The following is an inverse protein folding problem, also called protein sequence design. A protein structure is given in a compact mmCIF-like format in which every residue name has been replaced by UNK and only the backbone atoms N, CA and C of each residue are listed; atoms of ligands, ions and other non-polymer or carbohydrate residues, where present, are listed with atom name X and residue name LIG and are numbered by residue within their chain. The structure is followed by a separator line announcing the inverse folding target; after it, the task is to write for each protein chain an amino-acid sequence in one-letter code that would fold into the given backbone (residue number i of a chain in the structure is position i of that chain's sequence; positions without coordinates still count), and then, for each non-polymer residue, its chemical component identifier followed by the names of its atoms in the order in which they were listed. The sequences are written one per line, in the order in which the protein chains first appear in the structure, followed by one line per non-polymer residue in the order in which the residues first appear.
data_IF_240231249769
#
_entry.id   IF_240231249769
#
_cell.length_a   1.000
_cell.length_b   1.000
_cell.length_c   1.000
_cell.angle_alpha   90.00
_cell.angle_beta   90.00
_cell.angle_gamma   90.00
#
_symmetry.space_group_name_H-M   'P 1'
#
loop_
_entity.id
_entity.type
_entity.pdbx_description
1 polymer ?
#
# COMPACT_ATOMS: atom_id res chain seq x y z
N UNK A 1 59.72 -102.15 96.36
CA UNK A 1 59.21 -102.86 97.61
C UNK A 1 59.45 -104.19 97.54
N UNK A 2 59.39 -105.52 96.41
CA UNK A 2 59.98 -106.66 96.15
C UNK A 2 61.01 -106.67 96.73
N UNK A 3 62.21 -105.93 95.97
CA UNK A 3 63.57 -106.38 96.49
C UNK A 3 63.77 -106.01 97.74
N UNK A 4 63.53 -104.90 98.66
CA UNK A 4 62.88 -104.76 100.02
C UNK A 4 62.43 -105.51 100.91
N UNK A 5 61.92 -106.50 100.63
CA UNK A 5 61.11 -108.00 101.13
C UNK A 5 62.19 -108.94 101.40
N UNK A 6 62.93 -109.06 99.95
CA UNK A 6 63.48 -110.05 100.10
C UNK A 6 65.46 -109.48 101.07
N UNK A 7 65.53 -108.54 101.39
CA UNK A 7 66.66 -108.25 101.89
C UNK A 7 66.52 -108.36 103.30
N UNK A 8 65.05 -108.09 103.89
CA UNK A 8 64.65 -108.11 105.29
C UNK A 8 64.43 -109.76 105.77
N UNK A 9 64.35 -110.66 104.75
CA UNK A 9 63.97 -111.58 105.05
C UNK A 9 65.53 -112.20 105.36
N UNK A 10 66.02 -111.74 104.84
CA UNK A 10 68.23 -112.66 104.98
C UNK A 10 68.20 -111.68 105.77
N UNK A 11 68.32 -110.92 106.39
CA UNK A 11 68.64 -109.88 107.52
C UNK A 11 68.14 -110.78 109.17
N UNK A 12 66.85 -111.54 108.90
CA UNK A 12 66.03 -112.00 109.73
C UNK A 12 66.79 -113.49 110.34
N UNK A 13 67.38 -114.35 108.81
CA UNK A 13 68.03 -115.24 108.66
C UNK A 13 69.55 -115.30 109.53
N UNK A 14 70.38 -114.43 109.42
CA UNK A 14 71.59 -114.08 110.06
C UNK A 14 71.20 -113.55 111.96
N UNK A 15 69.93 -113.66 112.06
CA UNK A 15 69.86 -113.24 113.20
C UNK A 15 70.17 -114.33 113.97
N UNK A 16 69.37 -115.65 113.39
CA UNK A 16 68.98 -117.08 113.95
C UNK A 16 70.20 -117.58 114.56
N UNK A 17 71.36 -117.50 113.09
CA UNK A 17 72.12 -118.38 113.16
C UNK A 17 73.16 -117.99 114.56
N UNK A 18 73.48 -116.68 115.20
CA UNK A 18 74.09 -116.23 116.23
C UNK A 18 73.91 -116.83 117.48
N UNK A 19 73.19 -118.03 117.78
CA UNK A 19 72.42 -118.49 118.88
C UNK A 19 72.37 -119.45 119.61
N UNK A 20 73.82 -120.25 118.80
CA UNK A 20 74.18 -121.90 119.00
C UNK A 20 74.69 -121.85 120.33
N UNK A 21 74.94 -123.03 120.98
CA UNK A 21 75.92 -123.77 121.91
C UNK A 21 75.88 -122.89 123.64
N UNK A 22 75.58 -123.40 124.30
CA UNK A 22 75.53 -123.90 126.20
C UNK A 22 76.64 -124.21 126.65
N UNK A 23 76.68 -124.84 127.80
CA UNK A 23 75.72 -124.24 128.70
C UNK A 23 77.16 -123.22 130.00
N UNK A 24 76.80 -122.21 130.46
CA UNK A 24 77.62 -121.70 130.96
C UNK A 24 77.49 -120.56 131.54
N UNK A 25 76.22 -119.55 131.82
CA UNK A 25 76.09 -118.68 132.52
C UNK A 25 76.78 -117.62 132.32
N UNK A 26 75.87 -116.63 131.51
CA UNK A 26 75.44 -115.19 132.28
C UNK A 26 76.49 -114.13 131.83
N UNK A 27 75.99 -112.84 130.85
CA UNK A 27 74.97 -112.13 130.66
C UNK A 27 75.16 -111.15 129.60
N UNK A 28 73.87 -111.28 128.92
CA UNK A 28 73.83 -110.10 127.58
C UNK A 28 73.50 -108.84 127.73
N UNK A 29 74.18 -108.23 126.63
CA UNK A 29 74.22 -106.91 126.44
C UNK A 29 72.89 -105.80 125.96
N UNK A 30 73.20 -104.66 126.26
CA UNK A 30 72.39 -103.37 125.89
C UNK A 30 72.18 -103.50 124.71
N UNK A 31 72.69 -103.60 123.65
CA UNK A 31 73.03 -103.58 122.26
C UNK A 31 71.70 -104.54 121.18
N UNK A 32 71.39 -105.79 121.84
CA UNK A 32 70.40 -106.73 121.13
C UNK A 32 68.93 -106.24 121.74
N UNK A 33 68.71 -105.77 122.27
CA UNK A 33 67.40 -104.96 122.87
C UNK A 33 67.24 -104.27 122.23
N UNK A 34 67.80 -103.14 121.39
CA UNK A 34 68.15 -101.94 120.73
C UNK A 34 67.75 -102.71 119.15
N UNK A 35 68.31 -103.59 118.70
CA UNK A 35 68.14 -104.07 117.42
C UNK A 35 66.76 -104.66 117.05
N UNK A 36 66.34 -105.43 118.39
CA UNK A 36 64.64 -105.90 117.99
C UNK A 36 63.58 -104.64 118.02
N UNK A 37 63.96 -103.35 118.86
CA UNK A 37 63.05 -102.40 118.93
C UNK A 37 63.07 -101.79 117.19
N UNK A 38 64.54 -101.79 116.97
CA UNK A 38 64.43 -101.01 115.78
C UNK A 38 63.63 -102.07 114.47
N UNK A 39 64.08 -103.41 114.25
CA UNK A 39 63.29 -104.26 113.44
C UNK A 39 61.48 -103.61 113.61
N UNK A 40 60.86 -103.63 114.80
CA UNK A 40 59.51 -103.80 114.59
C UNK A 40 59.30 -101.91 114.49
N UNK A 41 60.00 -101.43 114.43
CA UNK A 41 59.58 -100.08 114.18
C UNK A 41 59.58 -99.68 112.25
N UNK A 42 60.22 -100.35 111.95
CA UNK A 42 60.96 -100.99 110.33
C UNK A 42 59.51 -101.28 110.04
N UNK A 43 58.84 -102.44 110.53
CA UNK A 43 57.76 -103.31 109.86
C UNK A 43 56.84 -102.41 109.96
N UNK A 44 56.49 -101.67 111.42
CA UNK A 44 55.43 -100.06 110.85
C UNK A 44 54.83 -99.67 110.15
N UNK A 45 56.32 -99.07 109.83
CA UNK A 45 56.54 -97.99 108.67
C UNK A 45 56.22 -98.73 107.67
N UNK A 46 57.15 -100.26 107.44
CA UNK A 46 56.47 -100.74 106.04
C UNK A 46 54.93 -101.01 105.87
N UNK A 47 53.85 -101.39 106.77
CA UNK A 47 52.71 -101.35 106.80
C UNK A 47 51.87 -100.40 106.58
N UNK A 48 52.30 -98.95 107.05
CA UNK A 48 52.00 -97.53 106.79
C UNK A 48 52.37 -97.48 105.44
N UNK A 49 53.67 -97.31 104.63
CA UNK A 49 54.00 -97.17 103.14
C UNK A 49 52.90 -98.11 102.89
N UNK A 50 52.57 -99.08 102.94
CA UNK A 50 51.33 -100.19 102.44
C UNK A 50 50.15 -99.76 102.09
N UNK A 51 49.66 -98.83 103.05
CA UNK A 51 48.41 -98.18 103.05
C UNK A 51 48.40 -96.93 102.04
N UNK A 52 49.73 -96.09 102.82
CA UNK A 52 49.84 -95.06 101.92
C UNK A 52 49.65 -95.33 100.24
N UNK A 53 50.51 -95.89 99.70
CA UNK A 53 50.24 -96.66 98.37
C UNK A 53 49.26 -97.07 97.77
N UNK A 54 48.34 -97.54 98.86
CA UNK A 54 47.20 -98.05 98.26
C UNK A 54 46.26 -96.97 98.08
N UNK A 55 46.42 -96.09 99.28
CA UNK A 55 45.68 -94.55 98.74
C UNK A 55 46.16 -93.57 97.89
N UNK A 56 47.41 -93.82 97.53
CA UNK A 56 47.62 -93.09 96.05
C UNK A 56 47.03 -94.06 95.12
N UNK A 57 47.30 -95.02 95.07
CA UNK A 57 47.01 -96.07 93.70
C UNK A 57 45.26 -95.49 93.76
N UNK A 58 44.34 -95.60 94.79
CA UNK A 58 43.06 -95.13 94.46
C UNK A 58 42.71 -93.98 94.65
N UNK A 59 43.51 -92.49 94.93
CA UNK A 59 43.31 -91.56 94.74
C UNK A 59 43.87 -91.22 92.96
N UNK A 60 44.46 -91.94 92.66
CA UNK A 60 45.06 -91.75 91.09
C UNK A 60 43.39 -92.64 90.06
N UNK A 61 43.30 -93.59 90.51
CA UNK A 61 42.19 -94.05 89.85
C UNK A 61 40.87 -92.94 89.51
N UNK A 62 40.19 -92.42 91.11
CA UNK A 62 39.50 -91.34 91.11
C UNK A 62 39.74 -90.32 90.18
N UNK A 63 40.74 -89.65 89.96
CA UNK A 63 41.51 -88.25 89.37
C UNK A 63 41.70 -88.83 87.66
N UNK A 64 41.85 -90.05 87.59
CA UNK A 64 42.04 -90.58 85.77
C UNK A 64 40.69 -90.61 85.90
N UNK A 65 39.28 -91.02 86.70
CA UNK A 65 38.23 -91.34 86.10
C UNK A 65 36.95 -90.05 85.71
N UNK A 66 37.62 -88.74 86.78
CA UNK A 66 37.38 -86.90 86.87
C UNK A 66 38.01 -86.92 85.71
N UNK A 67 39.26 -87.04 85.25
CA UNK A 67 39.53 -87.02 83.83
C UNK A 67 39.25 -86.91 83.12
N UNK A 68 39.04 -88.42 82.75
CA UNK A 68 38.23 -89.31 81.83
C UNK A 68 36.38 -88.56 81.46
N UNK A 69 35.87 -88.06 82.43
CA UNK A 69 34.28 -87.64 82.62
C UNK A 69 34.74 -86.23 82.07
N UNK A 70 35.43 -85.36 83.01
CA UNK A 70 35.78 -84.15 82.28
C UNK A 70 35.94 -83.70 80.91
N UNK A 71 37.29 -84.56 80.47
CA UNK A 71 37.35 -84.81 78.85
C UNK A 71 36.01 -85.16 78.05
N UNK A 72 35.22 -86.19 78.61
CA UNK A 72 33.86 -86.19 77.54
C UNK A 72 32.93 -84.93 77.28
N UNK A 73 32.76 -84.87 78.74
CA UNK A 73 31.74 -83.68 79.02
C UNK A 73 32.29 -82.43 77.92
N UNK A 74 33.49 -82.26 77.99
CA UNK A 74 34.18 -80.89 77.48
C UNK A 74 34.12 -80.96 75.70
N UNK A 75 34.34 -82.82 75.33
CA UNK A 75 34.13 -82.94 74.13
C UNK A 75 32.93 -83.18 73.86
N UNK A 76 31.55 -83.23 74.17
CA UNK A 76 30.34 -82.94 74.36
C UNK A 76 29.99 -81.68 74.13
N UNK A 77 30.43 -80.81 74.90
CA UNK A 77 30.21 -79.14 74.89
C UNK A 77 30.98 -78.63 73.63
N UNK A 78 32.29 -79.11 72.89
CA UNK A 78 32.85 -79.02 71.46
C UNK A 78 32.41 -79.16 70.90
N UNK A 79 31.63 -80.45 70.65
CA UNK A 79 30.63 -81.00 69.54
C UNK A 79 29.21 -80.14 69.05
N UNK A 80 28.68 -79.32 70.54
CA UNK A 80 27.78 -79.13 70.50
C UNK A 80 27.99 -77.53 69.93
N UNK A 81 29.08 -77.17 70.48
CA UNK A 81 29.74 -75.50 69.67
C UNK A 81 29.83 -75.25 68.38
N UNK A 82 30.96 -76.68 67.97
CA UNK A 82 30.79 -76.95 65.97
C UNK A 82 29.40 -76.79 65.85
N UNK A 83 28.10 -77.61 66.22
CA UNK A 83 27.35 -77.71 65.57
C UNK A 83 26.47 -76.26 65.19
N UNK A 84 26.55 -75.26 66.56
CA UNK A 84 25.94 -74.12 66.76
C UNK A 84 27.01 -73.29 65.68
N UNK A 85 28.45 -73.16 65.77
CA UNK A 85 29.09 -72.61 64.69
C UNK A 85 28.63 -72.80 63.28
N UNK A 86 28.32 -73.79 62.79
CA UNK A 86 28.15 -74.55 61.52
C UNK A 86 26.71 -73.56 61.50
N UNK A 87 25.54 -74.04 61.99
CA UNK A 87 24.58 -72.76 62.17
C UNK A 87 24.41 -71.95 61.36
N UNK A 88 25.03 -71.27 62.59
CA UNK A 88 25.22 -69.77 62.81
C UNK A 88 25.91 -69.55 61.09
N UNK A 89 27.09 -70.32 60.49
CA UNK A 89 27.72 -69.71 59.49
C UNK A 89 26.94 -69.68 58.24
N UNK A 90 25.98 -71.23 58.16
CA UNK A 90 24.63 -71.27 57.48
C UNK A 90 23.88 -69.61 57.19
N UNK A 91 23.12 -69.98 58.73
CA UNK A 91 22.53 -68.57 58.55
C UNK A 91 22.51 -66.85 58.04
N UNK A 92 24.45 -66.89 58.40
CA UNK A 92 25.16 -65.75 57.97
C UNK A 92 25.36 -65.81 56.72
N UNK A 93 25.34 -66.87 55.71
CA UNK A 93 25.25 -67.28 54.62
C UNK A 93 24.15 -66.81 53.64
N UNK A 94 23.42 -67.36 53.96
CA UNK A 94 21.80 -67.22 53.75
C UNK A 94 21.26 -65.72 54.29
N UNK A 95 21.46 -65.09 55.17
CA UNK A 95 21.30 -63.41 55.17
C UNK A 95 22.32 -62.83 53.96
N UNK A 96 23.66 -62.82 53.76
CA UNK A 96 24.39 -62.28 52.78
C UNK A 96 23.90 -63.08 50.90
N UNK A 97 23.40 -63.69 50.98
CA UNK A 97 22.69 -64.17 49.74
C UNK A 97 21.71 -63.72 49.50
N UNK A 98 20.98 -63.42 50.67
CA UNK A 98 19.20 -62.24 50.71
C UNK A 98 19.76 -60.66 50.42
N UNK A 99 20.53 -60.30 51.09
CA UNK A 99 21.14 -58.91 50.98
C UNK A 99 21.74 -58.93 49.66
N UNK A 100 22.29 -59.56 48.60
CA UNK A 100 23.38 -59.75 47.75
C UNK A 100 22.22 -59.72 46.61
N UNK A 101 20.93 -60.20 46.63
CA UNK A 101 20.06 -60.50 45.80
C UNK A 101 18.97 -59.57 45.78
N UNK A 102 18.88 -58.90 47.26
CA UNK A 102 18.37 -57.06 47.11
C UNK A 102 19.08 -55.99 46.53
N UNK A 103 19.92 -56.13 46.61
CA UNK A 103 21.21 -55.09 46.18
C UNK A 103 21.02 -55.18 45.39
N UNK A 104 20.99 -56.30 44.01
CA UNK A 104 21.08 -56.40 42.77
C UNK A 104 19.78 -56.47 42.41
N UNK A 105 18.67 -56.47 42.59
CA UNK A 105 17.16 -56.33 42.55
C UNK A 105 16.71 -54.33 42.51
N UNK A 106 17.35 -54.16 43.49
CA UNK A 106 17.49 -52.25 43.81
C UNK A 106 17.87 -51.95 42.57
N UNK A 107 19.68 -52.46 42.57
CA UNK A 107 20.46 -51.48 41.17
C UNK A 107 19.72 -52.30 40.14
N UNK A 108 18.83 -52.93 39.42
CA UNK A 108 18.17 -53.36 38.23
C UNK A 108 17.00 -52.60 38.48
N UNK A 109 16.44 -52.28 39.36
CA UNK A 109 15.55 -51.00 39.50
C UNK A 109 16.01 -49.78 39.51
N UNK A 110 17.02 -49.35 39.65
CA UNK A 110 17.41 -48.14 39.53
C UNK A 110 17.64 -47.81 38.29
N UNK A 111 18.62 -48.79 37.40
CA UNK A 111 18.99 -48.80 36.52
C UNK A 111 17.80 -48.27 35.12
N UNK A 112 16.23 -49.04 35.74
CA UNK A 112 14.96 -48.72 34.88
C UNK A 112 14.49 -47.62 34.74
N UNK A 113 14.67 -46.79 36.40
CA UNK A 113 14.37 -45.56 36.65
C UNK A 113 15.45 -44.72 35.82
N UNK A 114 16.94 -44.71 35.78
CA UNK A 114 17.55 -43.52 35.43
C UNK A 114 17.33 -43.90 33.74
N UNK A 115 16.93 -45.13 33.13
CA UNK A 115 16.46 -45.06 31.82
C UNK A 115 15.43 -44.03 31.43
N UNK A 116 14.35 -44.66 32.32
CA UNK A 116 13.08 -43.87 32.41
C UNK A 116 13.09 -42.13 32.49
N UNK A 117 13.80 -41.94 33.17
CA UNK A 117 14.16 -40.48 33.25
C UNK A 117 15.36 -40.10 32.36
N UNK A 118 15.97 -40.67 31.47
CA UNK A 118 16.63 -40.09 30.81
C UNK A 118 15.94 -40.10 29.25
N UNK A 119 14.71 -41.39 29.17
CA UNK A 119 13.53 -40.92 28.21
C UNK A 119 12.64 -39.80 28.54
N UNK A 120 12.03 -39.41 29.57
CA UNK A 120 11.87 -38.54 30.04
C UNK A 120 12.19 -36.68 30.04
N UNK A 121 13.51 -36.68 30.58
CA UNK A 121 14.93 -35.52 29.69
C UNK A 121 14.40 -35.21 28.32
N UNK A 122 14.90 -36.51 27.42
CA UNK A 122 14.60 -35.94 26.15
C UNK A 122 13.25 -35.50 25.79
N UNK A 123 12.36 -36.03 25.93
CA UNK A 123 11.04 -35.73 25.38
C UNK A 123 10.73 -34.34 26.17
N UNK A 124 11.78 -33.67 27.50
CA UNK A 124 10.96 -32.52 27.51
C UNK A 124 11.86 -31.73 26.62
N UNK A 125 12.94 -31.99 25.94
CA UNK A 125 13.80 -31.35 25.08
C UNK A 125 13.12 -31.38 23.70
N UNK A 126 12.69 -32.28 23.30
CA UNK A 126 11.75 -32.43 22.03
C UNK A 126 10.32 -31.42 22.40
N UNK A 127 9.94 -31.37 23.65
CA UNK A 127 8.67 -30.45 23.80
C UNK A 127 8.88 -28.99 23.66
N UNK A 128 10.56 -28.52 24.41
CA UNK A 128 11.18 -27.43 24.41
C UNK A 128 11.51 -26.78 22.93
N UNK A 129 11.82 -27.94 21.96
CA UNK A 129 12.21 -27.18 20.86
C UNK A 129 10.87 -27.24 19.42
N UNK A 130 9.90 -27.92 19.88
CA UNK A 130 8.16 -28.08 19.32
C UNK A 130 8.13 -26.59 20.10
N UNK A 131 7.99 -26.21 20.94
CA UNK A 131 7.34 -25.39 21.69
C UNK A 131 8.16 -23.85 21.17
N UNK A 132 9.37 -23.70 21.15
CA UNK A 132 10.16 -22.58 20.49
C UNK A 132 9.61 -22.68 18.79
N UNK A 133 9.42 -23.55 18.25
CA UNK A 133 9.24 -23.79 16.61
C UNK A 133 7.75 -22.98 16.44
N UNK A 134 6.73 -23.48 17.39
CA UNK A 134 5.51 -22.80 17.78
C UNK A 134 5.44 -21.89 17.84
N UNK A 135 6.27 -21.11 18.89
CA UNK A 135 6.20 -19.74 19.08
C UNK A 135 6.96 -18.34 17.94
N UNK A 136 8.03 -19.37 17.15
CA UNK A 136 8.37 -18.76 16.02
C UNK A 136 7.64 -18.72 14.97
N UNK A 137 6.75 -19.88 14.74
CA UNK A 137 5.94 -19.44 13.34
C UNK A 137 4.74 -18.60 13.72
N UNK A 138 3.92 -18.79 15.23
CA UNK A 138 2.96 -17.83 15.33
C UNK A 138 3.53 -16.48 15.50
N UNK A 139 4.70 -15.96 15.77
CA UNK A 139 5.43 -14.63 15.81
C UNK A 139 5.32 -14.19 14.09
N UNK A 140 6.18 -14.98 13.04
CA UNK A 140 5.88 -14.91 12.07
C UNK A 140 4.33 -14.34 11.36
N UNK A 141 3.38 -15.56 11.64
CA UNK A 141 2.00 -15.13 11.25
C UNK A 141 1.64 -13.98 12.00
N UNK A 142 1.65 -13.50 12.85
CA UNK A 142 1.07 -12.12 13.47
C UNK A 142 1.97 -11.09 12.79
N UNK A 143 3.17 -11.23 12.57
CA UNK A 143 4.15 -10.22 11.92
C UNK A 143 3.63 -10.23 10.48
N UNK A 144 3.25 -10.86 9.60
CA UNK A 144 2.52 -11.16 8.39
C UNK A 144 1.11 -10.47 8.23
N UNK A 145 0.34 -10.76 9.03
CA UNK A 145 -0.90 -10.26 9.26
C UNK A 145 -1.16 -8.36 9.69
N UNK A 146 -0.21 -8.00 10.40
CA UNK A 146 0.27 -7.14 10.76
C UNK A 146 0.63 -6.05 9.59
N UNK A 147 1.56 -6.41 8.61
CA UNK A 147 1.67 -6.45 7.36
C UNK A 147 0.47 -6.00 6.65
N UNK A 148 -0.42 -6.81 6.33
CA UNK A 148 -1.71 -7.29 5.76
C UNK A 148 -2.67 -5.68 6.02
N UNK A 149 -2.63 -6.11 7.45
CA UNK A 149 -3.32 -5.01 8.12
C UNK A 149 -2.94 -3.40 8.34
N UNK A 150 -1.47 -3.46 7.89
CA UNK A 150 -1.19 -2.56 7.26
C UNK A 150 -1.00 -1.80 5.84
N UNK A 151 -1.34 -2.47 5.08
CA UNK A 151 -1.55 -2.60 3.43
C UNK A 151 -3.10 -2.15 3.83
N UNK A 152 -3.93 -2.84 3.96
CA UNK A 152 -5.59 -2.69 3.95
C UNK A 152 -5.40 -0.88 4.57
N UNK A 153 -5.25 -0.69 6.14
CA UNK A 153 -5.55 0.41 6.35
C UNK A 153 -4.54 1.66 5.43
N UNK A 154 -3.63 1.33 4.51
CA UNK A 154 -3.13 2.36 3.91
C UNK A 154 -4.38 3.04 2.75
N UNK A 155 -4.61 1.54 2.08
CA UNK A 155 -5.40 1.92 1.39
C UNK A 155 -6.77 2.30 1.42
N UNK A 156 -7.19 1.95 2.70
CA UNK A 156 -8.30 2.53 3.40
C UNK A 156 -8.09 4.58 3.42
N UNK A 157 -7.10 5.02 4.21
CA UNK A 157 -6.64 6.23 4.10
C UNK A 157 -6.58 6.48 2.88
N UNK A 158 -6.24 6.22 1.69
CA UNK A 158 -6.17 6.43 0.29
C UNK A 158 -7.55 6.87 -0.15
N UNK A 159 -8.56 5.33 -0.21
CA UNK A 159 -10.42 5.71 -0.36
C UNK A 159 -10.33 6.64 0.23
N UNK A 160 -10.51 7.27 1.55
CA UNK A 160 -10.91 8.11 2.42
C UNK A 160 -10.63 9.36 2.17
N UNK A 161 -9.36 9.61 1.54
CA UNK A 161 -8.95 11.02 0.38
C UNK A 161 -9.33 11.51 -0.89
N UNK A 162 -10.17 10.15 -1.58
CA UNK A 162 -10.42 9.65 -2.66
C UNK A 162 -12.00 10.55 -2.67
N UNK A 163 -12.86 9.69 -1.89
CA UNK A 163 -14.17 10.15 -1.10
C UNK A 163 -14.55 11.80 -1.12
N UNK A 164 -13.04 12.48 -0.31
CA UNK A 164 -13.01 13.69 0.60
C UNK A 164 -13.24 14.31 -0.64
N UNK A 165 -12.21 14.22 -1.72
CA UNK A 165 -12.07 14.88 -2.81
C UNK A 165 -13.34 14.84 -3.61
N UNK A 166 -14.06 13.70 -3.95
CA UNK A 166 -15.03 13.50 -4.58
C UNK A 166 -16.25 14.41 -4.21
N UNK A 167 -16.29 14.36 -2.78
CA UNK A 167 -17.07 15.73 -1.90
C UNK A 167 -16.83 16.87 -2.61
N UNK A 168 -15.46 17.65 -2.54
CA UNK A 168 -15.06 18.83 -2.88
C UNK A 168 -15.91 18.98 -4.34
N UNK A 169 -15.51 18.18 -5.49
CA UNK A 169 -16.05 18.22 -6.20
C UNK A 169 -17.23 18.04 -6.68
N UNK A 170 -18.00 17.57 -6.05
CA UNK A 170 -19.84 17.39 -6.20
C UNK A 170 -20.18 19.28 -5.55
N UNK A 171 -19.46 19.29 -4.63
CA UNK A 171 -19.91 20.61 -3.96
C UNK A 171 -19.64 21.86 -4.97
N UNK A 172 -18.64 21.86 -6.19
CA UNK A 172 -18.66 22.69 -6.84
C UNK A 172 -19.26 22.37 -7.83
N UNK A 173 -19.65 21.30 -7.76
CA UNK A 173 -20.57 21.05 -9.27
C UNK A 173 -22.12 21.65 -8.89
N UNK A 174 -22.19 21.62 -7.15
CA UNK A 174 -24.10 22.18 -6.98
C UNK A 174 -23.98 23.50 -7.16
N UNK A 175 -22.74 24.07 -6.94
CA UNK A 175 -22.28 25.68 -7.17
C UNK A 175 -22.67 25.75 -8.79
N UNK A 176 -22.18 25.27 -9.25
CA UNK A 176 -21.84 25.64 -11.21
C UNK A 176 -23.64 25.18 -11.71
N UNK A 177 -24.37 24.39 -10.56
CA UNK A 177 -25.55 24.58 -11.06
C UNK A 177 -26.62 25.53 -10.99
N UNK A 178 -26.58 25.83 -9.57
CA UNK A 178 -27.22 27.22 -9.02
C UNK A 178 -26.86 28.33 -9.77
N UNK A 179 -25.49 28.31 -10.23
CA UNK A 179 -24.93 29.69 -11.63
C UNK A 179 -25.78 29.42 -12.61
N UNK A 180 -26.08 28.53 -13.30
CA UNK A 180 -26.21 28.06 -14.31
C UNK A 180 -28.40 28.20 -14.17
N UNK A 181 -28.61 27.59 -12.83
CA UNK A 181 -30.31 28.33 -12.80
C UNK A 181 -30.26 29.98 -12.87
N UNK A 182 -29.02 30.64 -11.96
CA UNK A 182 -29.58 31.81 -12.32
C UNK A 182 -29.37 32.45 -13.52
N UNK A 183 -28.71 32.26 -14.67
CA UNK A 183 -28.70 32.55 -15.65
C UNK A 183 -29.70 32.19 -16.72
N UNK A 184 -30.20 30.66 -16.73
CA UNK A 184 -31.59 30.43 -16.99
C UNK A 184 -32.77 31.38 -16.74
N UNK A 185 -32.74 32.31 -15.33
CA UNK A 185 -33.90 32.85 -15.25
C UNK A 185 -33.52 34.50 -15.59
N UNK A 186 -32.00 34.56 -15.83
CA UNK A 186 -31.99 35.75 -16.37
C UNK A 186 -32.35 36.02 -18.28
N UNK A 187 -32.31 34.34 -18.62
CA UNK A 187 -32.42 34.66 -20.22
C UNK A 187 -34.10 34.38 -20.07
N UNK A 188 -34.61 33.76 -19.16
CA UNK A 188 -36.11 33.77 -19.05
C UNK A 188 -36.87 35.06 -19.15
N UNK A 189 -36.55 35.82 -18.84
CA UNK A 189 -37.04 37.52 -18.00
C UNK A 189 -36.59 38.19 -19.24
N UNK A 190 -35.15 38.08 -19.91
CA UNK A 190 -34.71 38.59 -21.31
C UNK A 190 -35.87 38.41 -21.98
N UNK A 191 -36.33 36.85 -22.92
CA UNK A 191 -37.12 36.73 -23.59
C UNK A 191 -38.53 36.87 -23.58
N UNK A 192 -38.78 37.35 -22.46
CA UNK A 192 -40.20 37.53 -22.08
C UNK A 192 -40.32 39.31 -22.22
N UNK A 193 -38.67 40.00 -21.55
CA UNK A 193 -39.12 41.52 -22.23
C UNK A 193 -39.00 41.40 -24.00
N UNK A 194 -38.05 41.11 -24.16
CA UNK A 194 -37.99 40.69 -25.55
C UNK A 194 -39.61 40.66 -26.61
N UNK A 195 -40.14 39.70 -26.14
CA UNK A 195 -41.53 39.02 -26.82
C UNK A 195 -42.81 40.15 -26.38
N UNK A 196 -42.19 41.05 -25.38
CA UNK A 196 -43.33 41.90 -25.07
C UNK A 196 -43.18 43.35 -26.04
N UNK A 197 -41.85 43.53 -26.31
CA UNK A 197 -41.04 44.50 -27.46
C UNK A 197 -41.59 44.36 -28.86
N UNK A 198 -41.60 43.31 -29.08
CA UNK A 198 -41.62 42.49 -30.59
C UNK A 198 -43.32 42.62 -30.71
N UNK A 199 -43.86 42.30 -29.69
CA UNK A 199 -45.46 42.56 -29.42
C UNK A 199 -45.62 43.97 -29.88
N UNK A 200 -45.25 44.92 -28.71
CA UNK A 200 -45.57 46.62 -29.13
C UNK A 200 -44.83 47.10 -30.29
N UNK A 201 -43.88 46.52 -31.16
CA UNK A 201 -43.58 46.84 -31.98
C UNK A 201 -44.37 46.43 -33.24
N UNK A 202 -45.06 45.35 -33.32
CA UNK A 202 -46.04 44.64 -34.66
C UNK A 202 -46.81 45.66 -34.60
N UNK A 203 -47.69 46.14 -33.27
CA UNK A 203 -49.03 47.31 -32.97
C UNK A 203 -48.60 48.61 -33.66
N UNK A 204 -47.51 48.65 -33.75
CA UNK A 204 -46.86 50.32 -34.70
C UNK A 204 -46.94 50.06 -35.28
N UNK A 205 -46.30 48.53 -36.16
CA UNK A 205 -46.14 48.68 -37.55
C UNK A 205 -47.98 48.51 -38.03
N UNK A 206 -48.34 47.83 -37.78
CA UNK A 206 -50.06 47.70 -38.38
C UNK A 206 -51.07 49.17 -38.10
N UNK A 207 -50.42 50.37 -36.94
CA UNK A 207 -50.63 51.35 -37.61
C UNK A 207 -50.24 51.85 -38.58
N UNK A 208 -48.95 51.45 -39.42
CA UNK A 208 -48.66 52.55 -40.23
C UNK A 208 -48.84 51.67 -41.46
N UNK A 209 -49.58 50.65 -41.38
CA UNK A 209 -50.29 49.72 -42.46
C UNK A 209 -51.12 50.26 -43.41
N UNK A 210 -51.93 50.74 -42.78
CA UNK A 210 -53.59 51.78 -43.80
C UNK A 210 -52.86 52.74 -44.20
N UNK A 211 -52.20 53.38 -43.64
CA UNK A 211 -51.72 55.00 -44.27
C UNK A 211 -50.68 54.59 -45.63
N UNK A 212 -49.98 53.78 -45.23
CA UNK A 212 -49.76 53.13 -46.66
C UNK A 212 -49.98 53.30 -47.64
N UNK A 213 -51.43 51.86 -47.32
CA UNK A 213 -52.05 51.47 -48.44
C UNK A 213 -53.16 52.91 -49.35
N UNK A 214 -53.40 53.88 -48.50
CA UNK A 214 -54.16 55.09 -48.73
C UNK A 214 -52.99 56.20 -49.00
N UNK A 215 -51.73 55.83 -48.90
CA UNK A 215 -50.54 56.67 -49.68
C UNK A 215 -50.40 56.11 -51.49
N UNK A 216 -50.40 54.63 -51.18
CA UNK A 216 -50.14 53.43 -52.16
C UNK A 216 -51.84 54.35 -53.44
N UNK A 217 -52.61 54.25 -53.03
CA UNK A 217 -53.73 54.71 -53.85
C UNK A 217 -53.90 56.28 -54.49
N UNK A 218 -53.30 56.93 -53.69
CA UNK A 218 -52.88 58.79 -53.69
C UNK A 218 -51.88 58.14 -55.05
N UNK A 219 -50.66 57.88 -54.54
CA UNK A 219 -49.85 57.50 -56.18
C UNK A 219 -50.30 56.93 -57.08
N UNK A 220 -51.01 56.14 -57.19
CA UNK A 220 -51.61 55.40 -58.71
C UNK A 220 -52.79 56.80 -59.17
N UNK A 221 -53.42 57.83 -58.28
CA UNK A 221 -54.16 58.81 -58.76
C UNK A 221 -53.25 59.72 -59.07
N UNK A 222 -52.22 60.34 -58.72
CA UNK A 222 -51.24 61.25 -59.12
C UNK A 222 -50.79 60.70 -60.33
N UNK A 223 -50.13 59.66 -60.34
CA UNK A 223 -49.71 58.83 -61.67
C UNK A 223 -51.05 58.92 -62.91
N UNK A 224 -52.14 58.51 -63.08
CA UNK A 224 -52.90 58.75 -63.47
C UNK A 224 -53.28 60.27 -64.25
N UNK A 225 -53.38 61.14 -63.10
CA UNK A 225 -53.28 62.96 -63.61
C UNK A 225 -52.38 63.05 -64.28
N UNK A 226 -50.63 62.42 -64.22
CA UNK A 226 -49.76 62.92 -65.02
C UNK A 226 -49.90 62.65 -65.85
N UNK A 227 -50.30 61.33 -66.36
CA UNK A 227 -50.82 60.97 -67.70
C UNK A 227 -51.62 61.36 -68.42
N UNK A 228 -52.53 62.25 -67.66
CA UNK A 228 -53.63 62.94 -68.54
C UNK A 228 -53.36 64.44 -68.58
N UNK A 229 -52.50 64.50 -67.90
CA UNK A 229 -51.73 66.09 -68.05
C UNK A 229 -50.91 65.86 -69.10
N UNK A 230 -50.15 64.92 -69.32
CA UNK A 230 -49.06 64.55 -71.09
C UNK A 230 -49.84 64.82 -71.35
N UNK A 231 -50.89 64.17 -71.89
CA UNK A 231 -51.75 64.05 -72.45
C UNK A 231 -52.46 65.67 -73.60
N UNK A 232 -52.73 66.17 -72.33
CA UNK A 232 -53.25 67.08 -72.85
C UNK A 232 -52.06 68.22 -73.15
N UNK A 233 -50.96 68.28 -72.60
CA UNK A 233 -50.00 69.17 -73.31
C UNK A 233 -49.31 68.65 -74.74
N UNK A 234 -49.51 67.44 -74.70
CA UNK A 234 -49.34 67.18 -76.06
C UNK A 234 -49.93 66.96 -77.29
N UNK A 235 -51.93 66.87 -76.75
CA UNK A 235 -52.86 68.55 -77.57
C UNK A 235 -52.68 69.23 -77.97
N UNK A 236 -51.87 70.22 -76.83
CA UNK A 236 -51.55 71.17 -77.10
C UNK A 236 -50.20 71.41 -78.01
N UNK A 237 -49.53 70.81 -78.57
CA UNK A 237 -48.67 71.16 -79.32
C UNK A 237 -48.62 71.18 -80.69
N UNK A 238 -50.07 70.47 -81.06
CA UNK A 238 -50.45 70.40 -82.39
C UNK A 238 -51.12 72.11 -82.68
N UNK A 239 -52.02 72.45 -82.26
CA UNK A 239 -52.48 74.02 -82.53
C UNK A 239 -50.95 75.04 -81.89
N UNK A 240 -50.43 74.74 -80.91
CA UNK A 240 -48.85 75.79 -80.86
C UNK A 240 -47.87 75.14 -82.37
N UNK A 241 -48.11 74.06 -82.52
CA UNK A 241 -47.23 74.16 -84.09
C UNK A 241 -47.88 74.99 -85.07
N UNK A 242 -49.37 75.17 -85.19
CA UNK A 242 -49.96 75.75 -85.81
C UNK A 242 -50.34 77.59 -86.10
N UNK A 243 -50.18 78.28 -84.63
CA UNK A 243 -49.83 79.61 -84.35
C UNK A 243 -48.14 79.54 -84.56
N UNK A 244 -47.41 78.64 -83.92
CA UNK A 244 -46.44 78.92 -85.11
C UNK A 244 -45.94 78.96 -85.99
N UNK A 245 -46.25 78.14 -86.92
CA UNK A 245 -46.67 78.29 -88.51
C UNK A 245 -47.42 79.72 -88.61
N UNK A 246 -48.24 80.26 -88.16
CA UNK A 246 -49.07 81.44 -88.89
C UNK A 246 -48.19 82.64 -87.94
N UNK A 247 -47.36 82.27 -87.27
CA UNK A 247 -46.06 83.29 -86.25
C UNK A 247 -45.24 83.27 -87.68
N UNK A 248 -44.44 81.90 -87.72
CA UNK A 248 -43.52 81.88 -88.75
C UNK A 248 -43.91 82.71 -90.44
N UNK A 249 -45.11 82.51 -90.95
CA UNK A 249 -45.95 82.87 -91.71
C UNK A 249 -45.81 84.81 -91.86
N UNK A 250 -46.06 84.95 -90.79
CA UNK A 250 -46.41 86.64 -90.50
C UNK A 250 -45.43 87.12 -90.25
N UNK A 251 -44.10 86.77 -89.55
CA UNK A 251 -42.36 86.92 -89.44
C UNK A 251 -42.14 86.51 -90.90
N UNK A 252 -42.37 85.78 -91.90
CA UNK A 252 -41.81 85.85 -93.23
C UNK A 252 -42.31 86.63 -93.54
N UNK A 253 -43.86 87.71 -93.61
CA UNK A 253 -44.29 88.92 -93.94
C UNK A 253 -43.64 89.55 -93.43
N UNK A 254 -43.04 89.59 -92.03
CA UNK A 254 -42.43 91.02 -91.44
C UNK A 254 -41.26 90.74 -92.08
N UNK A 255 -40.49 90.03 -92.08
CA UNK A 255 -39.30 89.56 -92.74
C UNK A 255 -38.92 89.73 -94.35
N UNK A 256 -39.84 89.55 -94.56
CA UNK A 256 -39.94 90.01 -96.58
C UNK A 256 -40.31 91.66 -96.35
N UNK A 257 -40.71 92.36 -95.49
CA UNK A 257 -40.85 93.88 -95.12
C UNK A 257 -39.47 94.26 -94.04
N UNK A 258 -38.50 93.91 -93.59
CA UNK A 258 -37.35 93.78 -93.09
C UNK A 258 -36.33 92.79 -93.41
N UNK A 259 -35.37 92.87 -94.35
CA UNK A 259 -34.61 91.78 -94.76
C UNK A 259 -33.28 91.91 -93.55
N UNK A 260 -33.48 89.95 -93.35
CA UNK A 260 -32.65 89.04 -93.04
C UNK A 260 -32.29 88.43 -91.78
N UNK A 261 -31.79 87.27 -91.90
CA UNK A 261 -32.61 86.71 -90.18
C UNK A 261 -31.09 86.60 -89.47
N UNK A 262 -31.15 85.84 -88.25
CA UNK A 262 -31.24 84.57 -87.72
C UNK A 262 -30.24 84.45 -86.34
N UNK A 263 -30.60 84.11 -85.14
CA UNK A 263 -30.55 83.24 -83.94
C UNK A 263 -29.05 82.79 -83.48
N UNK A 264 -28.77 82.70 -82.80
CA UNK A 264 -28.41 82.03 -81.42
C UNK A 264 -27.58 80.25 -82.29
N UNK A 265 -26.39 79.98 -81.59
CA UNK A 265 -26.64 78.95 -80.35
C UNK A 265 -25.40 78.33 -80.60
N UNK A 266 -24.35 77.24 -79.37
CA UNK A 266 -23.54 76.87 -79.39
C UNK A 266 -24.32 75.18 -79.29
N UNK A 267 -23.50 73.87 -79.34
CA UNK A 267 -23.41 72.92 -78.36
C UNK A 267 -22.22 72.61 -77.79
N UNK A 268 -21.73 70.92 -77.74
CA UNK A 268 -21.69 70.74 -75.99
C UNK A 268 -20.53 69.66 -75.81
N UNK A 269 -20.32 69.98 -74.53
CA UNK A 269 -20.05 68.72 -73.59
C UNK A 269 -18.97 67.71 -74.14
N UNK A 270 -17.86 67.13 -73.15
CA UNK A 270 -16.90 66.22 -72.92
C UNK A 270 -17.01 65.44 -72.09
N UNK A 271 -17.16 63.81 -72.39
CA UNK A 271 -17.10 62.49 -71.18
C UNK A 271 -16.67 62.95 -69.91
N UNK A 272 -16.35 62.31 -68.94
CA UNK A 272 -15.88 62.01 -67.63
C UNK A 272 -15.53 60.68 -67.15
N UNK A 273 -14.19 60.35 -67.02
CA UNK A 273 -13.90 59.32 -66.51
C UNK A 273 -14.30 58.74 -64.81
N UNK A 274 -14.31 57.77 -64.71
CA UNK A 274 -14.89 57.40 -63.57
C UNK A 274 -13.74 57.26 -62.57
N UNK A 275 -14.17 57.89 -61.12
CA UNK A 275 -13.26 57.96 -60.32
C UNK A 275 -13.39 56.83 -59.33
N UNK A 276 -12.52 56.59 -58.80
CA UNK A 276 -12.58 55.17 -57.75
C UNK A 276 -13.73 55.20 -56.90
N UNK A 277 -14.22 54.02 -56.53
CA UNK A 277 -15.36 54.16 -55.14
C UNK A 277 -14.64 54.66 -54.06
N UNK A 278 -15.82 54.93 -53.13
CA UNK A 278 -15.27 55.74 -51.90
C UNK A 278 -14.50 54.31 -51.28
N UNK A 279 -13.49 54.66 -50.08
CA UNK A 279 -13.07 53.39 -49.11
C UNK A 279 -14.22 52.70 -48.56
N UNK A 280 -15.07 53.57 -47.63
CA UNK A 280 -16.18 53.09 -46.54
C UNK A 280 -17.47 52.86 -47.40
N UNK A 281 -17.74 52.99 -48.41
CA UNK A 281 -18.70 52.32 -49.28
C UNK A 281 -17.65 51.12 -50.29
N UNK A 282 -16.26 50.92 -50.29
CA UNK A 282 -16.33 49.45 -50.72
C UNK A 282 -16.46 48.66 -49.60
N UNK A 283 -15.55 49.07 -48.58
CA UNK A 283 -15.64 48.10 -47.17
C UNK A 283 -17.25 47.61 -46.91
N UNK A 284 -18.33 48.84 -46.95
CA UNK A 284 -19.39 48.26 -46.40
C UNK A 284 -20.06 47.41 -47.67
N UNK A 285 -19.90 47.56 -48.51
CA UNK A 285 -20.20 46.36 -49.59
C UNK A 285 -19.65 44.96 -49.75
N UNK A 286 -18.71 44.82 -49.26
CA UNK A 286 -17.17 43.42 -48.62
C UNK A 286 -18.17 42.50 -47.72
N UNK A 287 -18.78 43.77 -46.62
CA UNK A 287 -19.21 43.15 -45.24
C UNK A 287 -20.16 42.97 -45.28
N UNK A 288 -21.22 43.56 -46.46
CA UNK A 288 -22.80 42.99 -46.63
C UNK A 288 -22.78 41.55 -47.65
N UNK A 289 -22.08 41.17 -48.63
CA UNK A 289 -21.98 40.17 -49.36
C UNK A 289 -21.17 39.26 -48.16
N UNK A 290 -20.42 39.38 -47.58
CA UNK A 290 -20.27 38.11 -45.79
C UNK A 290 -21.14 38.06 -45.28
N UNK A 291 -21.85 39.03 -44.87
CA UNK A 291 -23.43 38.74 -44.10
C UNK A 291 -24.63 37.84 -45.14
N UNK A 292 -24.45 38.33 -46.52
CA UNK A 292 -25.00 37.31 -46.87
C UNK A 292 -24.82 35.77 -47.87
N UNK A 293 -23.66 35.85 -47.24
CA UNK A 293 -23.10 34.29 -47.14
C UNK A 293 -22.53 34.18 -48.60
N UNK A 294 -22.41 35.50 -49.34
CA UNK A 294 -21.84 35.96 -50.75
C UNK A 294 -20.09 35.56 -50.52
N UNK A 295 -19.48 34.49 -50.30
CA UNK A 295 -18.17 34.44 -49.75
C UNK A 295 -17.01 34.71 -51.25
N UNK A 296 -17.65 33.90 -52.15
CA UNK A 296 -16.87 34.90 -53.49
C UNK A 296 -16.43 36.31 -53.84
N UNK A 297 -17.92 36.65 -53.79
CA UNK A 297 -17.91 38.30 -54.19
C UNK A 297 -17.30 39.13 -52.76
N UNK A 298 -17.48 38.92 -51.78
CA UNK A 298 -16.89 39.48 -50.37
C UNK A 298 -15.39 39.76 -50.60
N UNK A 299 -14.82 38.11 -50.97
CA UNK A 299 -13.53 37.88 -51.30
C UNK A 299 -12.68 38.45 -51.99
N UNK A 300 -13.29 38.87 -53.40
CA UNK A 300 -12.91 39.92 -54.80
C UNK A 300 -13.13 41.59 -54.04
N UNK A 301 -14.48 41.38 -53.53
CA UNK A 301 -14.34 43.38 -53.22
C UNK A 301 -13.39 43.40 -51.98
N UNK A 302 -12.96 42.94 -50.79
CA UNK A 302 -11.97 42.96 -49.57
C UNK A 302 -10.73 43.23 -50.62
N UNK A 303 -10.22 42.02 -51.50
CA UNK A 303 -9.09 42.13 -52.10
C UNK A 303 -8.94 43.38 -52.81
N UNK A 304 -10.19 43.71 -53.58
CA UNK A 304 -9.99 44.67 -54.40
C UNK A 304 -10.05 46.36 -53.60
N UNK A 305 -10.56 46.32 -51.88
CA UNK A 305 -10.22 46.85 -51.26
C UNK A 305 -9.17 47.00 -50.97
N UNK A 306 -7.76 45.99 -50.52
CA UNK A 306 -6.41 46.20 -49.70
C UNK A 306 -5.69 46.35 -50.95
N UNK A 307 -6.39 46.41 -52.33
CA UNK A 307 -5.59 46.75 -53.10
C UNK A 307 -5.37 48.66 -53.93
N UNK A 308 -6.50 48.99 -53.56
CA UNK A 308 -6.88 50.02 -54.15
C UNK A 308 -6.58 51.36 -52.73
N UNK A 309 -6.50 50.27 -51.78
CA UNK A 309 -7.06 51.11 -49.95
C UNK A 309 -5.63 50.30 -49.41
N UNK A 310 -4.60 50.02 -49.39
CA UNK A 310 -3.42 48.77 -48.38
C UNK A 310 -3.41 49.57 -47.34
N UNK A 311 -3.19 51.26 -47.11
CA UNK A 311 -2.81 51.63 -45.36
C UNK A 311 -3.98 52.34 -44.88
N UNK A 312 -5.37 52.14 -45.24
CA UNK A 312 -6.36 52.90 -44.67
C UNK A 312 -6.68 52.34 -43.29
N UNK A 313 -7.39 52.91 -42.67
CA UNK A 313 -7.71 52.46 -41.15
C UNK A 313 -8.72 50.90 -41.36
N UNK A 314 -9.23 50.79 -42.29
CA UNK A 314 -9.68 49.69 -42.35
C UNK A 314 -9.31 48.54 -42.91
N UNK A 315 -8.24 48.47 -43.14
CA UNK A 315 -7.17 47.40 -43.87
C UNK A 315 -7.09 46.62 -43.39
N UNK A 316 -7.07 46.91 -42.01
CA UNK A 316 -6.53 45.70 -41.25
C UNK A 316 -7.89 44.90 -40.79
N UNK A 317 -8.93 45.64 -41.01
CA UNK A 317 -10.70 45.02 -40.87
C UNK A 317 -11.15 44.17 -42.31
N UNK A 318 -10.63 44.86 -43.15
CA UNK A 318 -10.57 44.06 -44.91
C UNK A 318 -9.76 42.77 -44.59
N UNK A 319 -8.20 42.57 -44.02
CA UNK A 319 -7.88 41.42 -44.25
C UNK A 319 -8.06 40.72 -43.55
N UNK A 320 -8.77 40.92 -41.94
CA UNK A 320 -9.13 40.25 -41.16
C UNK A 320 -10.61 39.78 -41.66
N UNK A 321 -11.49 39.99 -42.44
CA UNK A 321 -12.52 39.53 -42.90
C UNK A 321 -12.51 38.51 -43.94
N UNK A 322 -11.18 38.40 -45.00
CA UNK A 322 -10.72 37.67 -45.70
C UNK A 322 -10.48 36.41 -45.26
N UNK A 323 -9.77 36.37 -43.78
CA UNK A 323 -9.60 35.46 -43.21
C UNK A 323 -11.11 34.75 -42.29
N UNK A 324 -11.55 35.43 -41.73
CA UNK A 324 -12.81 35.03 -41.06
C UNK A 324 -14.06 34.27 -42.33
N UNK A 325 -13.63 34.88 -43.94
CA UNK A 325 -14.55 34.03 -44.76
C UNK A 325 -13.96 32.56 -44.64
N UNK A 326 -12.31 32.36 -44.83
CA UNK A 326 -12.11 30.85 -45.18
C UNK A 326 -12.23 30.34 -44.04
N UNK A 327 -12.04 30.68 -43.24
CA UNK A 327 -12.48 30.51 -41.50
C UNK A 327 -14.41 29.71 -42.00
N UNK A 328 -15.07 30.39 -41.86
CA UNK A 328 -16.37 30.32 -42.29
C UNK A 328 -16.73 28.85 -43.59
N UNK A 329 -15.98 29.39 -44.63
CA UNK A 329 -15.81 28.02 -45.60
C UNK A 329 -15.40 26.61 -44.99
N UNK A 330 -14.70 26.88 -43.95
CA UNK A 330 -13.90 25.44 -43.37
C UNK A 330 -12.44 25.23 -44.41
N UNK A 331 -11.74 26.31 -44.55
CA UNK A 331 -10.49 25.89 -45.16
C UNK A 331 -9.71 26.93 -44.42
N UNK A 332 -9.30 26.09 -43.34
CA UNK A 332 -8.57 26.40 -42.20
C UNK A 332 -7.31 26.68 -42.40
N UNK A 333 -6.52 26.65 -43.41
CA UNK A 333 -5.00 26.70 -43.81
C UNK A 333 -5.46 27.84 -44.41
N UNK A 334 -5.93 27.90 -45.25
CA UNK A 334 -5.97 29.17 -45.72
C UNK A 334 -6.20 30.15 -44.40
N UNK A 335 -7.66 30.23 -44.05
CA UNK A 335 -7.60 30.95 -42.80
C UNK A 335 -6.63 31.80 -41.84
N UNK A 336 -5.59 30.49 -41.72
CA UNK A 336 -4.78 30.58 -41.02
C UNK A 336 -3.62 31.72 -41.33
N UNK A 337 -3.51 31.53 -42.72
CA UNK A 337 -2.53 32.50 -43.60
C UNK A 337 -3.21 33.76 -43.75
N UNK A 338 -3.99 33.72 -44.03
CA UNK A 338 -4.83 35.32 -44.16
C UNK A 338 -4.74 36.22 -42.49
N UNK A 339 -5.12 35.11 -41.66
CA UNK A 339 -5.01 36.18 -39.74
C UNK A 339 -3.27 36.15 -40.03
N UNK A 340 -2.43 35.58 -40.22
CA UNK A 340 -0.92 35.88 -40.00
C UNK A 340 -0.69 37.12 -40.58
N UNK A 341 -1.46 37.52 -42.07
CA UNK A 341 -1.31 38.67 -42.81
C UNK A 341 -1.78 39.46 -41.85
N UNK A 342 -2.65 39.81 -41.31
CA UNK A 342 -3.13 40.80 -40.47
C UNK A 342 -2.30 41.29 -39.30
N UNK A 343 -1.56 39.87 -39.03
CA UNK A 343 -0.65 40.09 -37.02
C UNK A 343 0.64 40.81 -38.14
N UNK A 344 0.98 40.80 -39.05
CA UNK A 344 2.00 40.85 -40.28
C UNK A 344 2.20 42.24 -40.58
N UNK A 345 1.36 42.55 -41.23
CA UNK A 345 0.75 43.55 -41.94
C UNK A 345 0.54 44.85 -41.25
N UNK A 346 -0.38 44.73 -40.22
CA UNK A 346 -0.86 45.31 -39.52
C UNK A 346 -0.83 45.05 -38.04
N UNK A 347 0.35 45.29 -38.02
CA UNK A 347 0.74 45.26 -36.20
C UNK A 347 -0.05 45.83 -35.09
N UNK A 348 0.02 47.17 -35.35
CA UNK A 348 -1.12 48.18 -34.13
C UNK A 348 -2.35 48.18 -34.57
N UNK A 349 -2.78 47.13 -35.62
CA UNK A 349 -4.04 47.42 -36.04
C UNK A 349 -5.58 46.58 -34.72
N UNK A 350 -6.22 47.19 -34.88
CA UNK A 350 -7.18 46.79 -33.86
C UNK A 350 -8.03 45.35 -34.14
N UNK A 351 -7.44 44.08 -35.18
CA UNK A 351 -7.74 43.49 -35.65
C UNK A 351 -6.51 42.39 -35.24
N UNK A 352 -5.84 42.67 -34.43
CA UNK A 352 -4.50 42.16 -34.16
C UNK A 352 -5.20 40.92 -33.17
N UNK A 353 -5.67 41.26 -32.11
CA UNK A 353 -6.01 40.59 -31.36
C UNK A 353 -6.92 39.30 -31.46
N UNK A 354 -7.46 39.90 -32.02
CA UNK A 354 -8.89 38.96 -33.09
C UNK A 354 -8.08 38.10 -33.75
N UNK A 355 -7.16 38.57 -34.57
CA UNK A 355 -6.34 37.59 -35.65
C UNK A 355 -5.83 36.39 -35.00
N UNK A 356 -4.93 36.75 -33.63
CA UNK A 356 -4.06 35.89 -33.16
C UNK A 356 -4.75 34.69 -32.51
N UNK A 357 -6.30 35.18 -31.70
CA UNK A 357 -7.48 34.46 -31.39
C UNK A 357 -8.19 33.27 -32.35
N UNK A 358 -8.40 34.05 -33.31
CA UNK A 358 -8.71 33.20 -34.58
C UNK A 358 -7.95 32.23 -35.41
N UNK A 359 -6.46 32.75 -35.56
CA UNK A 359 -5.67 31.36 -36.24
C UNK A 359 -5.60 31.04 -34.85
N UNK A 360 -5.80 31.24 -33.86
CA UNK A 360 -5.14 29.73 -32.75
C UNK A 360 -7.02 28.86 -32.78
N UNK A 361 -7.31 28.91 -33.01
CA UNK A 361 -8.95 28.42 -33.48
C UNK A 361 -8.85 27.93 -34.64
N UNK A 362 -8.04 28.42 -36.00
CA UNK A 362 -7.82 27.71 -36.80
C UNK A 362 -7.29 26.37 -36.77
N UNK A 363 -6.31 26.74 -36.39
CA UNK A 363 -5.08 25.68 -36.02
C UNK A 363 -5.36 24.68 -35.23
N UNK A 364 -6.39 24.62 -34.30
CA UNK A 364 -7.10 23.89 -32.76
C UNK A 364 -7.64 22.72 -34.15
N UNK A 365 -8.23 23.53 -34.97
CA UNK A 365 -9.57 22.58 -36.23
C UNK A 365 -8.88 22.17 -36.99
N UNK A 366 -7.42 22.14 -36.97
CA UNK A 366 -6.43 21.60 -38.12
C UNK A 366 -5.91 20.59 -37.23
N UNK A 367 -6.32 20.38 -35.84
CA UNK A 367 -5.60 19.36 -35.21
C UNK A 367 -4.44 19.58 -34.63
N UNK A 368 -3.28 20.68 -35.03
CA UNK A 368 -2.50 21.44 -34.84
C UNK A 368 -2.29 22.29 -33.17
N UNK A 369 -2.83 21.24 -31.97
CA UNK A 369 -3.11 21.83 -31.10
C UNK A 369 -1.58 22.57 -30.17
N UNK A 370 -0.95 21.86 -30.53
CA UNK A 370 0.64 22.67 -29.69
C UNK A 370 1.06 24.35 -30.31
N UNK A 371 0.27 24.48 -31.77
CA UNK A 371 0.72 25.67 -32.48
C UNK A 371 -0.58 26.94 -31.91
N UNK A 372 -1.78 26.17 -31.85
CA UNK A 372 -2.64 26.99 -31.23
C UNK A 372 -2.96 27.32 -29.61
N UNK A 373 -2.15 26.39 -28.91
CA UNK A 373 -1.48 27.01 -27.48
C UNK A 373 -0.91 28.11 -27.80
N UNK A 374 0.38 27.79 -28.20
CA UNK A 374 1.28 29.21 -28.55
C UNK A 374 0.70 30.24 -28.92
N UNK A 375 -0.41 30.49 -29.93
CA UNK A 375 -0.59 31.53 -30.29
C UNK A 375 -1.78 32.23 -29.07
N UNK A 376 -2.61 30.94 -28.47
CA UNK A 376 -3.78 31.63 -27.27
C UNK A 376 -2.95 32.29 -26.45
N UNK A 377 -1.88 31.80 -26.09
CA UNK A 377 -0.76 32.29 -25.08
C UNK A 377 -0.44 33.96 -25.50
N UNK A 378 0.18 34.13 -26.34
CA UNK A 378 0.60 35.16 -27.00
C UNK A 378 -0.64 36.21 -27.45
N UNK A 379 -2.05 35.82 -27.39
CA UNK A 379 -3.01 36.94 -27.22
C UNK A 379 -3.09 37.32 -25.32
N UNK A 380 -3.14 36.21 -24.97
CA UNK A 380 -3.20 36.33 -23.41
C UNK A 380 -1.79 37.63 -22.99
N UNK A 381 -0.86 37.10 -23.34
CA UNK A 381 0.65 37.91 -23.20
C UNK A 381 0.69 39.39 -23.66
N UNK A 382 0.41 39.67 -25.16
CA UNK A 382 0.48 41.07 -25.68
C UNK A 382 -0.90 41.76 -25.74
N UNK A 383 -2.31 41.16 -25.12
CA UNK A 383 -3.39 42.43 -25.14
C UNK A 383 -4.05 41.60 -23.80
N UNK A 384 -3.27 41.66 -22.85
CA UNK A 384 -4.24 40.92 -21.57
C UNK A 384 -5.20 41.43 -21.12
N UNK A 385 -6.03 42.66 -21.25
CA UNK A 385 -7.24 43.48 -20.95
C UNK A 385 -8.30 43.47 -22.06
N UNK A 386 -7.91 42.68 -22.95
CA UNK A 386 -8.89 42.49 -24.43
C UNK A 386 -9.71 41.44 -24.24
N UNK A 387 -11.05 41.30 -24.57
CA UNK A 387 -12.18 40.29 -24.73
C UNK A 387 -11.49 39.41 -25.26
N UNK A 388 -10.59 38.97 -26.18
CA UNK A 388 -9.58 38.10 -26.83
C UNK A 388 -9.01 37.74 -25.94
N UNK A 389 -8.35 38.03 -25.14
CA UNK A 389 -7.82 37.03 -24.17
C UNK A 389 -8.70 36.65 -22.69
N UNK A 390 -9.57 37.14 -22.85
CA UNK A 390 -10.39 36.30 -22.06
C UNK A 390 -11.06 35.33 -22.53
N UNK A 391 -11.08 35.00 -23.45
CA UNK A 391 -11.59 33.98 -24.50
C UNK A 391 -10.67 32.74 -24.72
N UNK A 392 -9.12 33.41 -25.27
CA UNK A 392 -7.88 33.03 -25.73
C UNK A 392 -7.65 31.84 -24.08
N UNK A 393 -8.00 32.48 -22.71
CA UNK A 393 -7.71 31.90 -21.17
C UNK A 393 -8.78 30.54 -20.67
N UNK A 394 -9.87 30.81 -21.27
CA UNK A 394 -10.51 30.08 -21.19
C UNK A 394 -10.65 28.81 -21.94
N UNK A 395 -10.10 29.22 -23.64
CA UNK A 395 -9.98 27.68 -24.26
C UNK A 395 -8.62 27.48 -24.07
N UNK A 396 -7.68 28.05 -23.88
CA UNK A 396 -6.41 27.45 -22.93
C UNK A 396 -6.51 26.49 -21.65
N UNK A 397 -7.48 26.59 -21.12
CA UNK A 397 -7.99 25.82 -19.73
C UNK A 397 -8.51 24.64 -20.57
N UNK A 398 -9.59 24.52 -21.81
CA UNK A 398 -10.11 23.20 -21.90
C UNK A 398 -8.81 22.72 -23.21
N UNK A 399 -7.97 23.13 -23.61
CA UNK A 399 -6.71 22.45 -24.44
C UNK A 399 -5.54 21.68 -23.29
N UNK A 400 -5.81 21.88 -22.08
CA UNK A 400 -4.98 20.86 -20.82
C UNK A 400 -5.52 20.26 -20.28
N UNK A 401 -6.76 19.94 -20.70
CA UNK A 401 -7.55 18.87 -20.11
C UNK A 401 -7.97 18.11 -21.06
N UNK A 402 -7.31 17.94 -22.60
CA UNK A 402 -7.63 16.66 -23.37
C UNK A 402 -6.14 16.01 -23.46
N UNK A 403 -6.53 14.79 -22.96
CA UNK A 403 -5.26 13.46 -23.09
C UNK A 403 -3.90 13.17 -23.83
#
# INVERSE_FOLDING_TARGET
MKELTASLACAMALAVLLTGCGPGGVVVTREQAQMSENVNRLLKDSEAMKKRAAAIEAAIRRLDKKAVEGMSSNRGNIEKLKLDLDRLSRSLGELDYARSSDVEALGGRLEELQGALARADARFDELDLAVKTVRAETAADVDKVREEFAFVRGGLEENIHEIENLGERLEALAQSLDEVGERIARVEDSVMEQSRAIEQAKEKAGEYRAPLEVLDKRLDTITAELALLKDRISRLDAPLEEVDRRLTDMEARIARLESRPAAAAKPPAAARKEAAPDPAELYTAGYRQTMERDYENALETFRRFLSLYPDQELSDNAQYWIAEIYYAKGDWERAVLEFNKVIKQYPEGDKVAAALLKQGYAFEKLGAVKEARVLLEEVVKRHPNSPEADKARRKLKTLKAAP
#
